data_IF_450521859451
#
_entry.id   IF_450521859451
#
_cell.length_a   1.000
_cell.length_b   1.000
_cell.length_c   1.000
_cell.angle_alpha   90.00
_cell.angle_beta   90.00
_cell.angle_gamma   90.00
#
_symmetry.space_group_name_H-M   'P 1'
#
loop_
_entity.id
_entity.type
_entity.pdbx_description
1 polymer ?
#
# COMPACT_ATOMS: atom_id res chain seq x y z
N UNK A 1 -25.32 -8.31 1.72
CA UNK A 1 -24.63 -7.37 2.43
C UNK A 1 -23.35 -7.24 1.71
N UNK A 2 -23.90 -5.75 1.03
CA UNK A 2 -22.28 -5.19 0.59
C UNK A 2 -21.63 -4.64 2.05
N UNK A 3 -20.82 -5.22 2.45
CA UNK A 3 -19.76 -4.01 3.84
C UNK A 3 -19.19 -2.80 2.83
N UNK A 4 -19.79 -1.59 3.13
CA UNK A 4 -18.48 -0.63 2.46
C UNK A 4 -17.20 -0.71 2.95
N UNK A 5 -16.29 -0.61 2.11
CA UNK A 5 -14.80 -0.64 2.60
C UNK A 5 -14.64 0.56 3.35
N UNK A 6 -13.42 0.44 4.41
CA UNK A 6 -13.62 1.23 5.18
C UNK A 6 -13.52 2.79 4.97
N UNK A 7 -13.64 3.61 5.47
CA UNK A 7 -12.47 5.01 5.01
C UNK A 7 -11.44 4.96 5.48
N UNK A 8 -10.45 6.44 4.99
CA UNK A 8 -9.13 6.46 5.99
C UNK A 8 -9.44 6.85 7.75
N UNK A 9 -10.41 7.24 8.07
CA UNK A 9 -10.82 7.28 9.45
C UNK A 9 -11.18 6.22 10.23
N UNK A 10 -12.06 5.37 9.89
CA UNK A 10 -12.34 3.65 9.92
C UNK A 10 -11.08 2.92 10.13
N UNK A 11 -10.55 3.04 9.13
CA UNK A 11 -9.00 2.48 8.81
C UNK A 11 -7.79 2.35 9.74
N UNK A 12 -7.89 4.04 10.08
CA UNK A 12 -6.95 3.93 11.28
C UNK A 12 -7.23 3.26 12.53
N UNK A 13 -8.91 3.34 13.01
CA UNK A 13 -9.23 3.27 14.40
C UNK A 13 -9.15 1.91 14.39
N UNK A 14 -9.48 0.68 12.79
CA UNK A 14 -8.66 -0.57 12.64
C UNK A 14 -7.38 -1.08 13.30
N UNK A 15 -6.46 -0.29 12.52
CA UNK A 15 -4.89 0.24 12.42
C UNK A 15 -4.66 0.25 14.06
N UNK A 16 -5.23 0.71 14.81
CA UNK A 16 -4.98 1.41 15.96
C UNK A 16 -5.44 -0.15 17.12
N UNK A 17 -6.37 -1.02 16.84
CA UNK A 17 -6.74 -2.05 17.70
C UNK A 17 -5.84 -3.05 17.07
N UNK A 18 -5.17 -3.22 16.12
CA UNK A 18 -3.93 -4.28 15.51
C UNK A 18 -2.48 -3.81 16.00
N UNK A 19 -2.62 -2.58 15.87
CA UNK A 19 -1.04 -2.05 16.51
C UNK A 19 -0.92 -0.80 17.26
N UNK A 20 -1.58 -0.89 18.55
CA UNK A 20 -1.72 -0.05 19.40
C UNK A 20 -0.38 1.35 19.42
N UNK A 21 -0.60 2.35 19.47
CA UNK A 21 0.84 3.16 19.52
C UNK A 21 1.46 3.35 18.66
N UNK A 22 1.40 2.84 16.98
CA UNK A 22 1.92 2.69 15.68
C UNK A 22 2.55 4.05 15.76
N UNK A 23 3.60 4.51 15.31
CA UNK A 23 4.20 6.02 14.91
C UNK A 23 3.15 6.31 13.64
N UNK A 24 2.70 7.41 14.05
CA UNK A 24 1.04 8.03 13.14
C UNK A 24 2.03 8.52 11.94
N UNK A 25 3.07 8.99 11.69
CA UNK A 25 3.73 9.21 10.39
C UNK A 25 3.78 8.02 9.27
N UNK A 26 4.10 6.30 10.09
CA UNK A 26 4.08 5.37 9.59
C UNK A 26 2.99 4.78 9.14
N UNK A 27 1.99 4.93 9.65
CA UNK A 27 0.54 4.63 9.34
C UNK A 27 0.35 5.33 8.34
N UNK A 28 0.22 6.39 8.59
CA UNK A 28 -0.30 7.66 7.06
C UNK A 28 0.12 7.60 5.96
N UNK A 29 1.78 7.76 5.65
CA UNK A 29 1.99 7.38 4.65
C UNK A 29 1.66 5.73 4.08
N UNK A 30 1.65 4.92 4.91
CA UNK A 30 0.65 3.31 4.53
C UNK A 30 -0.28 3.62 4.18
N UNK A 31 -1.51 4.23 4.48
CA UNK A 31 -2.64 4.13 4.74
C UNK A 31 -3.02 5.05 2.68
N UNK A 32 -1.94 5.78 2.32
CA UNK A 32 -2.00 6.85 1.52
C UNK A 32 -1.43 5.57 0.55
N UNK A 33 -0.57 4.90 0.46
CA UNK A 33 -0.02 4.22 -0.67
C UNK A 33 -0.97 3.07 -0.50
N UNK A 34 -1.84 2.41 0.33
CA UNK A 34 -2.68 1.61 0.02
C UNK A 34 -3.99 2.00 -0.68
N UNK A 35 -4.16 3.43 -0.38
CA UNK A 35 -5.66 3.71 -1.24
C UNK A 35 -5.10 4.29 -2.53
N UNK A 36 -4.05 4.53 -3.14
CA UNK A 36 -3.73 4.93 -3.92
C UNK A 36 -3.80 3.88 -4.94
N UNK A 37 -3.28 2.27 -4.48
CA UNK A 37 -2.99 1.28 -5.22
C UNK A 37 -4.18 0.80 -5.38
N UNK A 38 -5.35 1.17 -4.79
CA UNK A 38 -6.39 0.39 -4.94
C UNK A 38 -7.51 1.28 -5.72
N UNK A 39 -7.20 2.26 -5.99
CA UNK A 39 -7.72 3.16 -6.91
C UNK A 39 -7.02 2.64 -8.68
N UNK A 40 -5.88 2.02 -8.49
CA UNK A 40 -5.33 2.14 -9.91
C UNK A 40 -6.09 1.21 -10.99
N UNK A 41 -6.09 1.65 -12.15
CA UNK A 41 -7.22 0.82 -12.86
C UNK A 41 -6.46 -0.65 -13.45
N UNK A 42 -7.92 -1.18 -13.64
CA UNK A 42 -7.45 -2.64 -14.25
C UNK A 42 -7.39 -3.88 -12.99
N UNK A 43 -6.63 -2.99 -11.93
CA UNK A 43 -6.41 -4.24 -10.98
C UNK A 43 -7.49 -5.07 -10.04
N UNK A 44 -7.09 -6.65 -10.78
CA UNK A 44 -8.29 -7.85 -10.20
C UNK A 44 -8.74 -7.63 -9.10
N UNK A 45 -8.11 -7.96 -8.41
CA UNK A 45 -8.42 -7.95 -6.72
C UNK A 45 -7.76 -6.94 -5.84
N UNK A 46 -8.41 -5.74 -5.64
CA UNK A 46 -7.70 -4.82 -4.71
C UNK A 46 -7.59 -5.39 -3.18
N UNK A 47 -6.67 -4.71 -2.81
CA UNK A 47 -5.88 -5.41 -1.20
C UNK A 47 -6.69 -5.12 -0.52
N UNK A 48 -7.06 -6.06 0.46
CA UNK A 48 -8.10 -5.95 1.72
C UNK A 48 -7.04 -5.52 2.88
N UNK A 49 -8.48 -5.33 4.07
CA UNK A 49 -8.12 -4.55 5.62
C UNK A 49 -6.68 -5.76 5.44
N UNK A 50 -7.30 -7.08 5.86
CA UNK A 50 -6.38 -8.17 6.30
C UNK A 50 -4.98 -7.73 5.52
N UNK A 51 -4.49 -7.14 4.62
CA UNK A 51 -3.36 -7.41 3.70
C UNK A 51 -2.54 -6.17 3.87
N UNK A 52 -3.57 -5.19 4.03
CA UNK A 52 -2.95 -3.78 5.27
C UNK A 52 -2.39 -4.50 6.05
N UNK A 53 -3.05 -4.88 6.75
CA UNK A 53 -2.19 -5.17 8.29
C UNK A 53 -1.08 -5.92 8.58
N UNK A 54 -0.99 -6.92 7.37
CA UNK A 54 -0.01 -7.93 7.28
C UNK A 54 1.36 -7.36 6.69
N UNK A 55 1.10 -6.23 5.84
CA UNK A 55 2.01 -5.67 5.25
C UNK A 55 2.48 -4.59 6.67
N UNK A 56 1.74 -3.74 6.74
CA UNK A 56 2.13 -2.56 8.35
C UNK A 56 3.09 -3.51 8.82
N UNK A 57 2.91 -5.00 9.77
CA UNK A 57 3.76 -5.96 10.26
C UNK A 57 4.87 -6.02 9.50
N UNK A 58 5.29 -6.20 8.56
CA UNK A 58 6.40 -6.64 7.59
C UNK A 58 7.14 -5.18 7.91
N UNK A 59 6.54 -3.93 7.32
CA UNK A 59 7.05 -2.83 7.49
C UNK A 59 7.85 -2.22 8.83
N UNK A 60 6.99 -2.82 9.91
CA UNK A 60 7.58 -2.82 11.58
C UNK A 60 8.94 -3.45 11.37
N UNK A 61 8.70 -5.01 10.93
CA UNK A 61 9.63 -6.19 11.07
C UNK A 61 11.18 -5.56 10.63
N UNK A 62 10.77 -5.33 9.44
CA UNK A 62 11.86 -4.82 8.59
C UNK A 62 13.08 -3.41 8.91
N UNK A 63 12.27 -2.82 9.91
CA UNK A 63 12.27 -1.08 10.37
C UNK A 63 12.27 -0.17 9.41
N UNK A 64 11.05 -0.51 7.97
CA UNK A 64 11.08 0.77 7.27
C UNK A 64 11.05 2.27 7.54
N UNK A 65 11.37 2.94 7.38
CA UNK A 65 11.38 4.38 7.78
C UNK A 65 9.88 4.96 6.88
N UNK A 66 9.58 6.13 7.15
CA UNK A 66 8.26 6.40 6.72
C UNK A 66 8.69 7.19 5.87
N UNK A 67 9.70 7.90 5.53
CA UNK A 67 10.22 8.20 4.17
C UNK A 67 10.97 7.23 2.99
N UNK A 68 10.76 6.28 2.91
CA UNK A 68 11.03 5.11 2.01
C UNK A 68 9.33 4.73 1.68
N UNK A 69 8.26 5.17 2.02
CA UNK A 69 7.03 5.01 1.60
C UNK A 69 6.66 6.34 1.10
N UNK A 70 7.69 7.87 1.68
CA UNK A 70 6.78 9.01 0.71
C UNK A 70 7.24 9.17 -0.90
N UNK A 71 6.05 9.14 -1.27
CA UNK A 71 6.09 9.75 -2.62
C UNK A 71 6.66 10.75 -3.31
N UNK A 72 7.66 10.67 -3.93
CA UNK A 72 8.10 11.97 -4.68
C UNK A 72 8.58 11.44 -5.69
N UNK A 73 8.87 9.78 -6.49
CA UNK A 73 8.86 9.32 -7.42
C UNK A 73 8.26 8.45 -8.02
N UNK A 74 7.68 8.60 -9.43
CA UNK A 74 6.52 7.96 -10.25
C UNK A 74 7.57 6.55 -10.26
N UNK A 75 8.88 6.18 -10.20
CA UNK A 75 9.52 5.09 -10.54
C UNK A 75 9.53 4.44 -9.45
N UNK A 76 8.77 5.02 -8.07
CA UNK A 76 8.60 3.88 -7.36
C UNK A 76 7.32 3.71 -7.20
N UNK A 77 6.32 3.21 -8.04
CA UNK A 77 4.92 2.67 -8.10
C UNK A 77 4.79 1.57 -7.47
N UNK A 78 5.93 0.68 -7.29
CA UNK A 78 6.03 -0.62 -6.16
C UNK A 78 6.60 -0.39 -4.77
N UNK A 79 5.07 -0.22 -3.86
CA UNK A 79 6.00 0.01 -2.55
C UNK A 79 6.68 -1.43 -1.97
N UNK A 80 8.03 -0.98 -1.07
CA UNK A 80 8.44 -1.91 -0.09
C UNK A 80 7.60 -3.33 0.27
N UNK A 81 8.11 -4.54 0.15
CA UNK A 81 7.16 -5.69 0.66
C UNK A 81 5.71 -5.43 0.05
N UNK A 82 5.76 -5.20 -1.20
CA UNK A 82 4.41 -5.49 -1.87
C UNK A 82 3.98 -6.62 -2.11
N UNK A 83 4.13 -7.84 -2.39
CA UNK A 83 3.44 -8.99 -2.26
C UNK A 83 2.74 -9.25 -0.62
N UNK A 84 3.08 -8.50 0.40
CA UNK A 84 1.73 -8.17 1.20
C UNK A 84 0.92 -7.78 0.61
N UNK A 85 0.62 -6.89 -0.01
CA UNK A 85 -0.68 -6.64 -0.27
C UNK A 85 -1.10 -6.66 -1.87
N UNK A 86 -0.36 -7.74 -3.13
CA UNK A 86 -0.94 -7.94 -4.34
C UNK A 86 -0.33 -9.75 -3.90
N UNK A 87 -1.08 -10.76 -3.95
CA UNK A 87 -1.10 -12.00 -3.96
C UNK A 87 -1.79 -12.51 -5.58
N UNK A 88 -1.56 -11.43 -6.57
CA UNK A 88 -2.20 -12.37 -7.54
C UNK A 88 -0.46 -11.57 -8.70
N UNK A 89 -0.15 -12.69 -8.74
CA UNK A 89 0.81 -12.47 -10.53
C UNK A 89 1.14 -11.29 -11.24
N UNK A 90 -0.31 -11.79 -11.72
CA UNK A 90 -1.25 -10.69 -13.01
C UNK A 90 -1.04 -9.60 -12.34
N UNK A 91 -1.46 -9.24 -11.47
CA UNK A 91 -1.87 -7.82 -10.52
C UNK A 91 -0.19 -7.10 -10.19
N UNK A 92 1.16 -7.70 -10.17
CA UNK A 92 2.65 -7.67 -9.88
C UNK A 92 2.84 -7.12 -11.56
N UNK A 93 2.87 -8.02 -12.17
CA UNK A 93 3.26 -7.63 -13.48
C UNK A 93 2.38 -6.20 -13.93
N UNK A 94 1.07 -6.02 -13.68
CA UNK A 94 0.53 -4.43 -14.57
C UNK A 94 1.03 -3.56 -13.51
N UNK A 95 1.82 -3.52 -11.98
CA UNK A 95 2.50 -2.28 -11.42
C UNK A 95 3.77 -2.29 -11.56
N UNK A 96 4.56 -3.70 -12.45
CA UNK A 96 5.91 -3.15 -12.52
C UNK A 96 6.04 -2.45 -14.38
N UNK A 97 4.92 -2.64 -15.34
CA UNK A 97 4.70 -1.98 -16.47
C UNK A 97 4.15 -0.98 -16.46
N UNK A 98 3.74 -0.56 -15.13
CA UNK A 98 3.31 0.96 -15.10
C UNK A 98 4.65 1.75 -14.54
N UNK A 99 5.29 1.34 -13.38
CA UNK A 99 6.49 1.76 -12.85
C UNK A 99 7.25 1.62 -13.72
N UNK A 100 7.30 0.66 -14.87
CA UNK A 100 8.09 0.61 -16.25
C UNK A 100 8.61 2.21 -17.06
N UNK A 101 6.50 1.89 -17.48
CA UNK A 101 6.66 2.83 -18.42
C UNK A 101 6.56 4.83 -17.65
N UNK A 102 6.42 4.85 -16.27
CA UNK A 102 6.47 5.77 -15.72
C UNK A 102 8.35 6.58 -15.70
N UNK A 103 8.94 5.44 -15.44
CA UNK A 103 10.43 5.55 -15.48
C UNK A 103 10.75 6.08 -16.85
N UNK A 104 10.23 5.42 -18.25
CA UNK A 104 10.73 6.49 -19.64
C UNK A 104 9.98 7.41 -19.97
N UNK A 105 8.97 8.20 -19.61
CA UNK A 105 8.50 9.14 -19.76
C UNK A 105 9.04 10.42 -19.41
N UNK A 106 10.01 10.18 -18.93
CA UNK A 106 10.72 11.35 -17.69
C UNK A 106 12.65 11.46 -18.50
N UNK A 107 12.69 10.82 -19.93
CA UNK A 107 13.78 11.08 -20.85
C UNK A 107 13.53 11.78 -21.81
#
# INVERSE_FOLDING_TARGET
HYIKFPDPDTMHDIVEVHYPGLKGRLVTEALKVFYDMREVPGLKKKPSTSELLDWLKLLMNEDVAPETLRESDPRKLIPPLHGALLKNEQDVHLFERLAFMARRNKQ
#
